data_IF_314541811559
#
_entry.id   IF_314541811559
#
_cell.length_a   1.000
_cell.length_b   1.000
_cell.length_c   1.000
_cell.angle_alpha   90.00
_cell.angle_beta   90.00
_cell.angle_gamma   90.00
#
_symmetry.space_group_name_H-M   'P 1'
#
loop_
_entity.id
_entity.type
_entity.pdbx_description
1 polymer ?
#
# COMPACT_ATOMS: atom_id res chain seq x y z
N UNK A 1 -5.65 32.87 26.25
CA UNK A 1 -6.75 32.50 25.20
C UNK A 1 -6.42 31.39 23.95
N UNK A 2 -7.13 30.45 24.13
CA UNK A 2 -6.77 29.27 23.22
C UNK A 2 -6.80 29.96 21.74
N UNK A 3 -5.61 30.00 20.94
CA UNK A 3 -5.33 30.44 19.72
C UNK A 3 -6.65 29.76 18.91
N UNK A 4 -7.49 30.33 17.83
CA UNK A 4 -8.45 29.82 16.86
C UNK A 4 -7.68 29.86 15.58
N UNK A 5 -7.05 29.22 15.18
CA UNK A 5 -6.01 28.89 13.85
C UNK A 5 -7.37 29.38 13.11
N UNK A 6 -8.43 28.98 12.86
CA UNK A 6 -9.47 29.17 11.49
C UNK A 6 -9.70 31.14 11.61
N UNK A 7 -9.94 31.54 12.55
CA UNK A 7 -10.20 32.96 13.32
C UNK A 7 -9.09 33.58 12.76
N UNK A 8 -7.85 33.17 13.29
CA UNK A 8 -6.81 34.52 13.74
C UNK A 8 -6.22 33.96 12.25
N UNK A 9 -5.83 33.13 11.63
CA UNK A 9 -4.99 33.17 10.65
C UNK A 9 -5.76 32.57 9.15
N UNK A 10 -7.08 32.47 9.05
CA UNK A 10 -7.81 31.66 7.85
C UNK A 10 -8.57 33.01 7.56
N UNK A 11 -9.32 33.77 8.88
CA UNK A 11 -10.17 34.89 8.51
C UNK A 11 -11.68 34.15 8.78
N UNK A 12 -11.65 33.29 9.10
CA UNK A 12 -13.49 32.47 9.07
C UNK A 12 -14.02 32.49 10.26
N UNK A 13 -14.64 33.46 10.23
CA UNK A 13 -15.65 34.21 11.25
C UNK A 13 -15.98 32.46 12.59
N UNK A 14 -16.34 32.87 13.34
CA UNK A 14 -17.29 32.08 14.80
C UNK A 14 -18.29 31.47 14.19
N UNK A 15 -18.50 29.88 13.97
CA UNK A 15 -19.57 29.83 13.26
C UNK A 15 -19.56 27.73 13.46
N UNK A 16 -20.33 27.02 12.99
CA UNK A 16 -20.49 25.56 12.83
C UNK A 16 -18.30 24.91 12.83
N UNK A 17 -18.45 24.43 13.72
CA UNK A 17 -17.00 23.99 13.46
C UNK A 17 -16.95 22.36 13.80
N UNK A 18 -15.86 21.46 12.39
CA UNK A 18 -14.73 22.38 11.38
C UNK A 18 -15.63 22.87 11.06
N UNK A 19 -15.26 23.98 10.43
CA UNK A 19 -15.25 24.38 8.88
C UNK A 19 -15.74 23.24 7.51
N UNK A 20 -16.61 23.66 6.62
CA UNK A 20 -16.66 22.50 5.58
C UNK A 20 -14.90 23.29 4.51
N UNK A 21 -14.85 21.75 3.49
CA UNK A 21 -13.57 21.96 2.80
C UNK A 21 -13.88 23.10 1.74
N UNK A 22 -14.76 23.37 1.58
CA UNK A 22 -15.28 24.65 0.46
C UNK A 22 -14.85 26.23 1.44
N UNK A 23 -15.58 26.54 2.89
CA UNK A 23 -14.58 27.44 3.29
C UNK A 23 -12.84 27.68 3.63
N UNK A 24 -13.10 25.92 4.08
CA UNK A 24 -11.53 25.88 4.62
C UNK A 24 -10.42 26.88 3.76
N UNK A 25 -10.76 26.32 2.23
CA UNK A 25 -10.10 26.91 0.70
C UNK A 25 -10.30 28.30 0.63
N UNK A 26 -11.23 29.00 1.16
CA UNK A 26 -11.95 30.26 0.66
C UNK A 26 -12.99 29.63 -0.66
N UNK A 27 -13.32 28.92 -0.94
CA UNK A 27 -13.80 28.57 -2.31
C UNK A 27 -15.72 28.70 -2.07
N UNK A 28 -16.20 29.13 -3.34
CA UNK A 28 -17.88 29.01 -3.54
C UNK A 28 -18.28 27.62 -3.03
N UNK A 29 -19.04 27.14 -2.57
CA UNK A 29 -19.76 25.52 -2.26
C UNK A 29 -19.94 25.36 -4.03
N UNK A 30 -19.38 23.82 -3.89
CA UNK A 30 -19.46 23.00 -4.72
C UNK A 30 -18.58 24.12 -6.35
N UNK A 31 -17.41 24.24 -6.05
CA UNK A 31 -16.61 24.57 -7.08
C UNK A 31 -16.40 23.60 -7.90
N UNK A 32 -16.49 23.78 -9.54
CA UNK A 32 -16.17 22.49 -10.19
C UNK A 32 -14.89 22.53 -11.01
N UNK A 33 -13.92 23.61 -10.59
CA UNK A 33 -13.01 23.77 -11.61
C UNK A 33 -11.67 23.74 -10.75
N UNK A 34 -11.08 22.29 -10.37
CA UNK A 34 -10.16 22.11 -9.73
C UNK A 34 -8.65 22.50 -10.05
N UNK A 35 -8.34 23.24 -10.36
CA UNK A 35 -7.59 24.03 -10.98
C UNK A 35 -7.71 25.38 -9.86
N UNK A 36 -8.55 25.68 -9.60
CA UNK A 36 -9.08 26.80 -8.70
C UNK A 36 -8.86 26.75 -7.76
N UNK A 37 -9.29 25.07 -7.27
CA UNK A 37 -9.23 24.69 -6.15
C UNK A 37 -7.41 24.50 -5.39
N UNK A 38 -7.14 24.20 -6.19
CA UNK A 38 -5.31 23.99 -6.02
C UNK A 38 -4.47 25.36 -5.91
N UNK A 39 -5.22 26.54 -6.95
CA UNK A 39 -4.75 27.93 -6.22
C UNK A 39 -5.49 28.23 -5.09
N UNK A 40 -6.23 28.40 -4.71
CA UNK A 40 -6.72 29.03 -3.36
C UNK A 40 -5.80 28.18 -2.51
N UNK A 41 -5.40 26.89 -2.61
CA UNK A 41 -4.86 25.45 -1.44
C UNK A 41 -3.07 26.20 -1.34
N UNK A 42 -3.11 26.51 -2.58
CA UNK A 42 -1.29 27.12 -2.48
C UNK A 42 -1.48 28.31 -1.72
N UNK A 43 -1.90 29.53 -2.04
CA UNK A 43 -2.24 30.44 -1.38
C UNK A 43 -2.46 30.38 -0.35
N UNK A 44 -3.04 29.65 0.70
CA UNK A 44 -3.33 29.15 1.91
C UNK A 44 -2.43 28.59 3.23
N UNK A 45 -1.84 27.62 2.29
CA UNK A 45 -0.83 26.55 2.59
C UNK A 45 0.59 27.38 2.65
N UNK A 46 0.63 28.12 1.90
CA UNK A 46 2.06 29.07 1.94
C UNK A 46 1.77 30.21 3.08
N UNK A 47 0.51 30.70 3.29
CA UNK A 47 0.02 31.77 4.13
C UNK A 47 -0.40 30.97 5.88
N UNK A 48 -0.26 29.99 5.91
CA UNK A 48 -0.10 28.85 7.43
C UNK A 48 1.47 28.82 7.56
N UNK A 49 1.66 27.70 6.43
CA UNK A 49 3.25 27.91 6.70
C UNK A 49 4.19 28.56 7.59
N UNK A 50 4.00 29.79 7.57
CA UNK A 50 4.46 31.09 7.87
C UNK A 50 4.52 30.94 9.69
N UNK A 51 3.74 30.20 10.46
CA UNK A 51 3.31 29.60 11.45
C UNK A 51 4.30 28.60 11.77
N UNK A 52 4.53 27.70 11.03
CA UNK A 52 5.36 26.28 11.05
C UNK A 52 6.58 25.73 11.95
N UNK A 53 7.38 27.48 12.56
CA UNK A 53 8.22 27.33 13.81
C UNK A 53 7.73 28.38 14.56
N UNK A 54 8.30 27.59 15.84
CA UNK A 54 7.85 28.18 17.42
C UNK A 54 6.58 27.23 18.05
N UNK A 55 6.39 28.52 18.41
CA UNK A 55 5.51 28.08 19.75
C UNK A 55 3.96 27.28 19.12
N UNK A 56 3.89 27.58 17.62
CA UNK A 56 2.28 27.10 17.22
C UNK A 56 2.19 26.13 16.05
N UNK A 57 3.67 25.44 16.06
CA UNK A 57 4.13 24.89 15.08
C UNK A 57 3.04 23.15 15.33
N UNK A 58 2.84 22.81 16.02
CA UNK A 58 1.41 21.84 16.21
C UNK A 58 0.38 22.09 15.70
N UNK A 59 -0.37 23.51 15.93
CA UNK A 59 -1.34 23.60 15.37
C UNK A 59 -1.10 23.68 14.05
N UNK A 60 -0.39 24.41 13.56
CA UNK A 60 0.03 24.87 12.10
C UNK A 60 0.38 23.69 11.13
N UNK A 61 0.57 22.80 11.42
CA UNK A 61 0.93 21.21 10.94
C UNK A 61 -0.38 20.74 10.81
N UNK A 62 -1.44 20.61 11.68
CA UNK A 62 -2.70 20.16 11.68
C UNK A 62 -3.46 21.08 10.30
N UNK A 63 -3.46 22.38 10.69
CA UNK A 63 -4.13 23.20 10.10
C UNK A 63 -3.40 22.76 8.29
N UNK A 64 -2.51 22.85 8.05
CA UNK A 64 -1.90 22.61 6.92
C UNK A 64 -2.45 20.89 5.95
N UNK A 65 -2.67 19.88 7.35
CA UNK A 65 -3.20 18.80 7.27
C UNK A 65 -5.00 18.88 6.45
N UNK A 66 -5.08 19.54 7.21
CA UNK A 66 -6.81 19.91 7.17
C UNK A 66 -6.51 20.26 5.74
N UNK A 67 -5.91 21.31 5.59
CA UNK A 67 -5.85 21.68 4.29
C UNK A 67 -5.48 21.19 3.09
N UNK A 68 -4.70 20.28 3.29
CA UNK A 68 -4.22 19.29 2.16
C UNK A 68 -5.27 17.75 2.11
N UNK A 69 -6.12 17.92 2.89
CA UNK A 69 -7.06 16.66 2.88
C UNK A 69 -8.52 17.25 2.26
N UNK A 70 -8.53 18.61 2.36
CA UNK A 70 -9.19 19.53 1.41
C UNK A 70 -9.27 19.56 0.06
N UNK A 71 -8.37 19.55 -0.66
CA UNK A 71 -8.05 19.70 -2.10
C UNK A 71 -7.58 18.46 -2.29
N UNK A 72 -7.31 17.70 -1.87
CA UNK A 72 -7.66 16.03 -2.60
C UNK A 72 -9.26 15.85 -2.61
N UNK A 73 -9.44 15.97 -1.31
CA UNK A 73 -11.21 15.43 -1.64
C UNK A 73 -11.73 15.97 -2.41
N UNK A 74 -11.40 17.53 -3.20
CA UNK A 74 -12.47 17.97 -4.20
C UNK A 74 -11.70 18.13 -5.32
N UNK A 75 -10.34 17.68 -5.56
CA UNK A 75 -9.65 17.21 -6.75
C UNK A 75 -9.92 15.68 -6.92
N UNK A 76 -10.46 14.86 -6.70
CA UNK A 76 -10.94 13.54 -6.76
C UNK A 76 -12.30 13.41 -7.50
N UNK A 77 -12.27 13.29 -8.46
CA UNK A 77 -13.88 13.17 -8.90
C UNK A 77 -14.84 12.74 -8.41
N UNK A 78 -14.33 10.58 -7.43
CA UNK A 78 -15.45 10.45 -6.51
C UNK A 78 -15.43 10.87 -5.73
N UNK A 79 -14.45 11.13 -4.51
CA UNK A 79 -14.52 12.22 -3.26
C UNK A 79 -15.27 13.21 -3.53
N UNK A 80 -14.97 13.78 -4.34
CA UNK A 80 -15.75 15.01 -4.20
C UNK A 80 -16.96 15.01 -4.54
N UNK A 81 -17.91 13.60 -5.74
CA UNK A 81 -19.14 13.81 -5.48
C UNK A 81 -19.96 12.88 -4.61
N UNK A 82 -19.47 11.82 -3.59
CA UNK A 82 -19.70 11.73 -2.02
C UNK A 82 -19.74 12.92 -1.49
N UNK A 83 -18.94 13.78 -1.33
CA UNK A 83 -18.94 15.42 0.02
C UNK A 83 -19.98 16.09 -1.05
N UNK A 84 -19.91 15.92 -1.79
CA UNK A 84 -21.04 16.70 -2.28
C UNK A 84 -22.19 16.45 -2.48
N UNK A 85 -22.44 15.39 -2.40
CA UNK A 85 -23.87 14.66 -1.85
C UNK A 85 -24.50 14.56 -0.38
N UNK A 86 -23.13 14.66 0.22
CA UNK A 86 -22.92 15.19 1.86
C UNK A 86 -23.90 16.00 1.89
N UNK A 87 -23.20 16.78 1.25
CA UNK A 87 -23.52 18.17 1.08
C UNK A 87 -24.88 18.74 0.75
N UNK A 88 -25.58 18.01 0.25
CA UNK A 88 -26.91 18.34 -0.28
C UNK A 88 -26.97 18.54 -2.10
N UNK A 89 -26.02 18.07 -2.75
CA UNK A 89 -25.79 18.25 -3.80
C UNK A 89 -26.04 16.91 -4.55
N UNK A 90 -27.14 16.87 -5.80
CA UNK A 90 -28.07 15.66 -5.89
C UNK A 90 -27.11 15.77 -7.32
N UNK A 91 -26.43 14.55 -7.65
CA UNK A 91 -26.17 14.30 -9.02
C UNK A 91 -27.67 13.41 -9.81
N UNK A 92 -27.36 13.81 -11.02
CA UNK A 92 -28.50 12.81 -11.80
C UNK A 92 -27.31 11.08 -12.31
N UNK A 93 -28.17 10.40 -11.65
CA UNK A 93 -27.56 9.11 -12.30
C UNK A 93 -27.13 8.71 -13.71
N UNK A 94 -26.23 9.88 -14.07
CA UNK A 94 -25.53 9.59 -15.69
C UNK A 94 -24.59 8.59 -15.43
N UNK A 95 -24.77 7.27 -15.23
CA UNK A 95 -23.94 5.98 -15.71
C UNK A 95 -23.46 6.43 -16.67
N UNK A 96 -22.69 7.61 -17.27
CA UNK A 96 -22.02 7.71 -17.93
C UNK A 96 -20.74 7.58 -17.40
N UNK A 97 -19.82 6.35 -18.15
CA UNK A 97 -18.84 5.64 -18.21
C UNK A 97 -17.87 6.98 -17.81
N UNK A 98 -17.46 6.75 -16.95
CA UNK A 98 -15.88 8.16 -16.27
C UNK A 98 -15.04 7.64 -17.51
N UNK A 99 -15.23 8.55 -18.81
CA UNK A 99 -14.14 8.62 -20.21
C UNK A 99 -12.70 9.07 -19.64
N UNK A 100 -12.78 7.55 -19.01
CA UNK A 100 -11.03 7.95 -18.14
C UNK A 100 -10.02 8.28 -19.57
N UNK A 101 -9.64 8.91 -19.51
CA UNK A 101 -9.15 9.67 -21.20
C UNK A 101 -8.04 9.18 -20.83
N UNK A 102 -7.22 9.19 -22.07
CA UNK A 102 -5.55 8.52 -22.27
C UNK A 102 -4.78 9.64 -21.51
N UNK A 103 -4.13 9.81 -21.00
CA UNK A 103 -3.15 10.86 -20.82
C UNK A 103 -2.75 11.80 -21.88
N UNK A 104 -2.65 11.25 -23.16
CA UNK A 104 -3.00 11.65 -24.33
C UNK A 104 -3.48 12.61 -25.09
N UNK A 105 -4.70 11.98 -24.59
CA UNK A 105 -6.24 12.58 -24.83
C UNK A 105 -6.28 13.82 -23.69
N UNK A 106 -6.03 13.82 -22.79
CA UNK A 106 -6.27 14.83 -21.80
C UNK A 106 -5.09 16.27 -22.10
N UNK A 107 -3.94 15.65 -22.08
CA UNK A 107 -2.94 16.64 -22.41
C UNK A 107 -3.63 17.72 -24.18
N UNK A 108 -3.99 16.83 -25.57
CA UNK A 108 -3.98 17.27 -26.24
C UNK A 108 -5.57 18.46 -25.93
N UNK A 109 -6.72 17.94 -25.26
CA UNK A 109 -7.44 18.74 -24.78
C UNK A 109 -7.36 20.08 -23.96
N UNK A 110 -6.24 19.94 -23.22
CA UNK A 110 -5.93 21.26 -22.54
C UNK A 110 -4.55 22.11 -23.10
N UNK A 111 -4.47 21.60 -24.59
CA UNK A 111 -3.98 22.50 -25.20
C UNK A 111 -2.57 22.53 -25.31
N UNK A 112 -1.78 21.87 -24.97
CA UNK A 112 -0.81 21.12 -24.25
C UNK A 112 0.38 20.66 -25.49
N UNK A 113 -0.59 19.31 -26.01
CA UNK A 113 0.34 18.80 -27.41
C UNK A 113 -1.08 18.80 -28.11
N UNK A 114 -0.27 18.68 -29.18
CA UNK A 114 -1.22 18.30 -31.02
C UNK A 114 -1.23 16.54 -30.95
N UNK A 115 -2.16 15.97 -31.60
CA UNK A 115 -2.14 15.04 -31.93
C UNK A 115 -1.19 14.09 -33.14
N UNK A 116 -0.33 14.74 -33.44
CA UNK A 116 0.93 14.45 -33.96
C UNK A 116 1.86 13.86 -33.08
N UNK A 117 1.99 14.94 -32.45
CA UNK A 117 3.21 14.73 -31.07
C UNK A 117 2.96 13.80 -30.32
N UNK A 118 1.45 13.53 -29.61
CA UNK A 118 1.11 12.23 -28.85
C UNK A 118 1.28 11.00 -29.54
N UNK A 119 1.13 11.15 -31.05
CA UNK A 119 1.53 9.98 -31.72
C UNK A 119 3.03 9.32 -32.05
N UNK A 120 3.72 10.32 -32.11
CA UNK A 120 5.34 11.09 -32.30
C UNK A 120 6.06 10.16 -30.86
N UNK A 121 5.24 10.62 -29.82
CA UNK A 121 5.57 10.53 -28.13
C UNK A 121 5.48 8.92 -28.14
N UNK A 122 3.96 8.51 -28.59
CA UNK A 122 4.03 6.68 -28.49
C UNK A 122 4.61 5.83 -29.03
N UNK A 123 5.05 6.26 -30.49
CA UNK A 123 5.53 5.53 -31.34
C UNK A 123 7.45 5.74 -30.57
N UNK A 124 7.69 6.37 -30.15
CA UNK A 124 9.07 6.62 -29.34
C UNK A 124 9.05 5.96 -28.14
N UNK A 125 7.88 5.48 -27.82
CA UNK A 125 7.83 4.56 -26.51
C UNK A 125 8.13 3.45 -27.24
N UNK A 126 7.01 3.16 -27.56
CA UNK A 126 7.16 1.46 -28.19
C UNK A 126 8.43 1.12 -28.79
N UNK A 127 9.45 2.27 -29.57
CA UNK A 127 10.42 1.25 -29.95
C UNK A 127 11.54 1.29 -28.63
N UNK A 128 11.07 1.93 -27.53
CA UNK A 128 12.43 2.25 -26.37
C UNK A 128 12.29 1.42 -25.02
N UNK A 129 10.79 0.80 -25.13
CA UNK A 129 10.18 0.24 -24.20
C UNK A 129 9.63 0.95 -23.04
N UNK A 130 9.12 2.34 -23.34
CA UNK A 130 8.86 3.22 -22.36
C UNK A 130 7.85 3.31 -22.43
N UNK A 131 7.65 4.06 -21.01
CA UNK A 131 5.87 4.63 -20.76
C UNK A 131 5.94 6.05 -21.89
N UNK A 132 4.34 6.22 -21.87
CA UNK A 132 4.01 7.29 -22.78
C UNK A 132 4.27 8.42 -22.09
N UNK A 133 4.18 8.71 -20.74
CA UNK A 133 4.89 9.90 -19.43
C UNK A 133 6.24 9.63 -19.95
N UNK A 134 6.88 9.06 -19.65
CA UNK A 134 8.53 9.03 -19.86
C UNK A 134 8.98 9.56 -20.53
N UNK A 135 8.06 8.90 -21.93
CA UNK A 135 8.75 9.43 -23.08
C UNK A 135 8.13 10.74 -23.80
N UNK A 136 7.29 11.76 -23.51
CA UNK A 136 6.47 12.97 -23.35
C UNK A 136 7.91 14.00 -22.85
N UNK A 137 8.35 13.08 -21.30
CA UNK A 137 9.67 14.01 -20.66
C UNK A 137 10.77 13.94 -21.31
N UNK A 138 11.50 12.79 -21.60
CA UNK A 138 12.33 12.48 -22.76
C UNK A 138 12.73 13.27 -24.00
N UNK A 139 11.63 13.65 -24.44
CA UNK A 139 11.38 14.28 -26.03
C UNK A 139 11.21 15.61 -26.25
N UNK A 140 10.90 16.08 -24.83
CA UNK A 140 10.86 17.47 -24.27
C UNK A 140 9.47 18.01 -24.63
N UNK A 141 8.43 17.30 -24.81
CA UNK A 141 7.08 17.86 -25.27
C UNK A 141 6.46 18.67 -24.11
N UNK A 142 6.90 17.90 -22.91
CA UNK A 142 6.20 18.32 -21.97
C UNK A 142 7.00 18.40 -20.48
N UNK A 143 6.86 19.00 -19.64
CA UNK A 143 6.94 19.11 -18.20
C UNK A 143 6.86 17.99 -17.51
N UNK A 144 7.80 17.67 -16.59
CA UNK A 144 7.70 16.35 -15.71
C UNK A 144 6.18 16.23 -14.82
N UNK A 145 6.28 17.50 -13.91
CA UNK A 145 4.87 18.17 -12.89
C UNK A 145 3.41 17.80 -14.04
N UNK A 146 3.41 18.82 -15.57
CA UNK A 146 2.27 18.28 -16.74
C UNK A 146 2.28 16.82 -16.71
N UNK A 147 3.52 16.52 -17.12
CA UNK A 147 3.34 15.09 -17.41
C UNK A 147 2.87 13.61 -16.33
N UNK A 148 2.82 14.31 -15.05
CA UNK A 148 2.58 13.39 -14.18
C UNK A 148 1.35 13.53 -13.52
N UNK A 149 0.46 14.97 -14.06
CA UNK A 149 -0.80 15.65 -13.50
C UNK A 149 -1.89 14.42 -14.66
N UNK A 150 -1.01 14.87 -15.73
CA UNK A 150 -1.88 14.06 -17.23
C UNK A 150 -1.71 12.50 -16.73
N UNK A 151 -1.06 11.94 -16.06
CA UNK A 151 -0.85 10.60 -15.74
C UNK A 151 -1.76 10.28 -14.95
N UNK A 152 -1.73 11.07 -13.41
CA UNK A 152 -2.70 10.81 -12.59
C UNK A 152 -4.40 10.89 -12.95
N UNK A 153 -4.72 11.55 -13.88
CA UNK A 153 -6.07 11.88 -14.39
C UNK A 153 -5.91 10.37 -15.40
N UNK A 154 -5.07 9.87 -15.69
CA UNK A 154 -5.14 8.73 -16.71
C UNK A 154 -5.81 7.31 -15.92
N UNK A 155 -5.20 7.17 -14.40
CA UNK A 155 -5.20 6.01 -13.33
C UNK A 155 -6.20 6.82 -12.90
N UNK A 156 -6.89 8.14 -12.85
CA UNK A 156 -7.94 7.80 -11.83
C UNK A 156 -7.76 7.98 -10.28
N UNK A 157 -6.55 8.79 -9.96
CA UNK A 157 -5.86 9.51 -8.69
C UNK A 157 -5.20 10.66 -8.63
N UNK A 158 -5.50 11.49 -7.38
CA UNK A 158 -5.56 12.96 -7.15
C UNK A 158 -3.71 12.95 -7.53
N UNK A 159 -3.57 14.64 -8.05
CA UNK A 159 -2.31 14.62 -7.65
C UNK A 159 -1.47 15.81 -6.67
N UNK A 160 -0.48 15.41 -6.17
CA UNK A 160 0.04 16.25 -5.33
C UNK A 160 1.10 17.02 -5.32
N UNK A 161 1.38 18.32 -4.94
CA UNK A 161 2.77 18.75 -4.99
C UNK A 161 3.42 19.05 -3.67
N UNK A 162 4.26 18.06 -3.27
CA UNK A 162 5.18 17.82 -2.36
C UNK A 162 6.02 19.21 -1.81
N UNK A 163 6.60 20.24 -2.60
CA UNK A 163 7.07 21.20 -2.30
C UNK A 163 5.97 22.07 -1.14
N UNK A 164 4.76 22.17 -1.87
CA UNK A 164 3.79 22.58 -0.86
C UNK A 164 3.19 21.62 0.67
N UNK A 165 3.17 20.25 0.28
CA UNK A 165 2.62 19.52 1.12
C UNK A 165 3.37 18.74 1.81
N UNK A 166 3.31 19.20 3.28
CA UNK A 166 4.42 18.75 4.43
C UNK A 166 3.84 17.45 4.85
N UNK A 167 4.70 16.17 4.92
CA UNK A 167 4.24 15.05 5.29
C UNK A 167 4.13 14.99 7.08
N UNK A 168 3.18 14.44 8.14
CA UNK A 168 3.57 14.19 9.45
C UNK A 168 4.53 13.54 9.76
N UNK A 169 5.28 13.97 10.68
CA UNK A 169 6.13 13.07 11.48
C UNK A 169 5.82 11.79 11.65
N UNK A 170 4.96 11.66 12.30
CA UNK A 170 4.52 10.47 12.88
C UNK A 170 4.11 9.30 12.21
N UNK A 171 3.69 9.69 10.50
CA UNK A 171 3.87 8.85 9.40
C UNK A 171 5.41 8.36 9.17
N UNK A 172 5.80 9.66 9.15
CA UNK A 172 7.43 9.11 8.29
C UNK A 172 7.98 8.12 9.55
N UNK A 173 7.97 8.93 10.72
CA UNK A 173 8.42 7.22 12.19
C UNK A 173 8.21 5.90 11.71
N UNK A 174 6.71 5.61 11.11
CA UNK A 174 6.27 4.35 11.32
C UNK A 174 7.17 3.50 9.89
N UNK A 175 7.17 4.30 8.90
CA UNK A 175 7.66 3.90 7.66
C UNK A 175 8.99 3.55 7.33
N UNK A 176 9.82 2.36 7.42
CA UNK A 176 11.30 2.27 7.08
C UNK A 176 11.70 2.48 5.92
N UNK A 177 12.54 3.64 5.84
CA UNK A 177 13.68 4.31 4.87
C UNK A 177 13.90 2.75 3.86
N UNK A 178 14.07 1.83 3.56
CA UNK A 178 14.00 0.82 2.92
C UNK A 178 13.03 0.96 2.03
N UNK A 179 11.62 0.77 2.63
CA UNK A 179 10.72 0.45 1.77
C UNK A 179 10.20 2.12 0.76
N UNK A 180 10.33 2.97 1.70
CA UNK A 180 10.66 4.35 1.10
C UNK A 180 11.51 4.29 -0.28
N UNK A 181 12.64 3.99 0.10
CA UNK A 181 13.47 3.74 -1.27
C UNK A 181 13.27 2.89 -2.75
N UNK A 182 12.75 1.66 -2.05
CA UNK A 182 12.74 0.43 -2.53
C UNK A 182 11.19 0.71 -3.56
N UNK A 183 9.97 1.38 -3.06
CA UNK A 183 9.12 1.85 -3.80
C UNK A 183 9.24 3.22 -4.28
N UNK A 184 9.97 4.08 -4.06
CA UNK A 184 9.84 5.36 -4.55
C UNK A 184 8.60 6.15 -3.61
N UNK A 185 8.02 5.94 -2.64
CA UNK A 185 6.87 6.65 -2.12
C UNK A 185 7.29 7.33 -0.69
N UNK A 186 5.81 8.26 -0.51
CA UNK A 186 6.63 9.16 0.47
C UNK A 186 4.95 9.01 1.67
N UNK A 187 5.07 8.60 2.92
CA UNK A 187 3.84 8.97 3.54
C UNK A 187 3.46 10.10 3.59
N UNK A 188 2.19 10.97 3.50
CA UNK A 188 1.91 12.16 3.68
C UNK A 188 1.37 12.33 5.21
N UNK A 189 0.12 11.70 5.47
CA UNK A 189 -0.46 11.70 6.53
C UNK A 189 -1.71 10.76 6.78
N UNK A 190 -2.04 10.24 7.95
CA UNK A 190 -3.43 9.45 8.23
C UNK A 190 -4.78 10.63 8.03
N UNK A 191 -5.59 10.50 7.12
CA UNK A 191 -6.86 11.12 6.97
C UNK A 191 -7.92 9.91 7.42
N UNK A 192 -8.87 10.29 8.50
CA UNK A 192 -9.82 9.19 9.02
C UNK A 192 -9.69 7.98 8.87
N UNK A 193 -9.91 6.93 7.91
CA UNK A 193 -9.56 5.22 8.61
C UNK A 193 -8.65 5.37 6.67
N UNK A 194 -7.55 6.18 6.26
CA UNK A 194 -6.79 5.52 5.24
C UNK A 194 -5.42 6.49 5.51
N UNK A 195 -4.12 5.69 5.27
CA UNK A 195 -2.91 6.62 5.32
C UNK A 195 -3.05 7.13 3.11
N UNK A 196 -2.43 7.99 3.46
CA UNK A 196 -2.22 8.46 2.29
C UNK A 196 -0.68 8.83 2.20
N UNK A 197 -0.74 8.49 0.21
CA UNK A 197 0.97 7.92 0.40
C UNK A 197 0.92 8.56 -1.13
N UNK A 198 2.13 9.16 -1.32
CA UNK A 198 2.88 10.00 -2.59
C UNK A 198 3.26 9.19 -3.42
N UNK A 199 3.21 8.40 -4.69
CA UNK A 199 3.94 7.42 -5.12
C UNK A 199 4.15 8.21 -6.85
N UNK A 200 5.51 7.64 -7.68
CA UNK A 200 5.13 7.89 -8.66
C UNK A 200 4.80 7.17 -9.93
N UNK A 201 4.63 6.02 -9.04
CA UNK A 201 3.64 4.73 -10.22
C UNK A 201 2.44 4.36 -9.37
N UNK A 202 1.56 3.51 -9.95
CA UNK A 202 0.61 2.58 -8.82
C UNK A 202 1.47 2.09 -8.62
N UNK A 203 1.07 1.43 -7.36
CA UNK A 203 1.82 0.86 -6.04
C UNK A 203 1.61 -0.86 -6.49
N UNK A 204 2.41 -1.58 -5.71
CA UNK A 204 2.10 -3.33 -6.12
C UNK A 204 0.83 -3.78 -4.49
N UNK A 205 0.56 -4.80 -4.78
CA UNK A 205 -0.20 -5.34 -3.60
C UNK A 205 0.34 -5.04 -2.27
N UNK A 206 2.08 -5.78 -2.21
CA UNK A 206 2.66 -5.89 -1.00
C UNK A 206 2.81 -4.75 -0.55
N UNK A 207 3.05 -3.32 -1.80
CA UNK A 207 3.34 -2.33 -0.77
C UNK A 207 1.94 -1.84 0.34
N UNK A 208 0.82 -2.32 -1.10
CA UNK A 208 -0.18 -1.55 -0.10
C UNK A 208 -0.52 -3.03 1.40
N UNK A 209 -0.33 -4.08 0.91
CA UNK A 209 -0.55 -4.82 2.53
C UNK A 209 0.63 -4.19 3.30
N UNK A 210 2.04 -3.97 3.01
CA UNK A 210 2.54 -3.76 4.03
C UNK A 210 2.17 -2.33 4.86
N UNK A 211 1.54 -1.36 4.31
CA UNK A 211 1.44 0.25 4.70
C UNK A 211 -0.22 -0.56 5.44
N UNK A 212 -0.95 -1.23 4.76
CA UNK A 212 -2.35 -1.39 5.49
C UNK A 212 -1.64 -1.85 6.72
N UNK A 213 -0.86 -3.06 6.75
CA UNK A 213 -0.82 -3.81 8.70
C UNK A 213 -0.28 -2.83 9.37
N UNK A 214 0.96 -1.88 8.81
CA UNK A 214 1.37 -0.65 9.85
C UNK A 214 0.99 -0.11 9.92
N UNK A 215 -0.12 0.29 9.21
CA UNK A 215 -1.09 1.43 9.65
C UNK A 215 -2.34 1.35 10.36
N UNK A 216 -2.71 -0.07 10.31
CA UNK A 216 -4.21 -0.77 10.11
C UNK A 216 -5.21 -0.25 9.95
N UNK A 217 -4.98 0.68 8.42
CA UNK A 217 -5.58 1.56 7.80
C UNK A 217 -5.01 0.81 6.62
N UNK A 218 -6.54 1.23 5.19
CA UNK A 218 -6.12 1.03 3.99
C UNK A 218 -4.96 2.29 3.11
N UNK A 219 -4.50 1.93 2.11
CA UNK A 219 -3.37 2.96 1.77
C UNK A 219 -4.03 3.70 0.47
N UNK A 220 -4.26 4.85 0.29
CA UNK A 220 -4.94 5.43 -0.54
C UNK A 220 -3.63 6.44 -1.75
N UNK A 221 -3.51 6.38 -2.35
CA UNK A 221 -2.43 6.43 -3.21
C UNK A 221 -2.64 8.01 -3.79
N UNK A 222 -1.55 8.65 -4.13
CA UNK A 222 -1.82 9.91 -4.71
C UNK A 222 -0.20 10.29 -5.66
N UNK A 223 -0.52 11.16 -7.25
CA UNK A 223 0.49 10.90 -7.78
C UNK A 223 1.67 12.23 -7.74
N UNK A 224 2.77 12.10 -7.07
CA UNK A 224 3.90 13.36 -7.02
C UNK A 224 4.98 13.17 -8.23
N UNK A 225 5.51 13.93 -8.63
CA UNK A 225 6.58 14.02 -10.09
C UNK A 225 7.98 13.06 -9.23
N UNK A 226 8.72 12.24 -10.26
CA UNK A 226 9.40 11.81 -9.55
C UNK A 226 10.63 12.15 -8.67
N UNK A 227 11.27 13.60 -9.66
CA UNK A 227 12.27 14.51 -8.92
C UNK A 227 11.61 14.59 -7.44
N UNK A 228 10.24 15.04 -6.80
CA UNK A 228 9.88 15.92 -6.06
C UNK A 228 9.79 14.72 -5.16
N UNK A 229 9.22 13.69 -5.13
CA UNK A 229 9.58 12.10 -4.48
C UNK A 229 11.04 11.88 -4.12
N UNK A 230 12.09 12.35 -4.66
CA UNK A 230 13.38 11.98 -4.48
C UNK A 230 14.12 12.90 -3.79
N UNK A 231 13.70 14.05 -3.90
CA UNK A 231 13.80 15.62 -2.68
C UNK A 231 13.42 14.94 -1.80
N UNK A 232 12.12 14.56 -1.79
CA UNK A 232 11.65 14.24 -0.08
C UNK A 232 12.10 13.30 0.88
N UNK A 233 12.48 12.23 -0.12
CA UNK A 233 12.82 10.89 0.76
C UNK A 233 14.62 11.80 1.10
N UNK A 234 15.46 12.63 0.30
CA UNK A 234 16.29 12.95 0.85
C UNK A 234 16.55 14.10 2.21
N UNK A 235 15.17 15.25 1.76
CA UNK A 235 14.81 15.85 2.77
C UNK A 235 14.46 14.86 4.64
N UNK A 236 13.42 13.78 4.16
CA UNK A 236 12.61 13.29 5.49
C UNK A 236 13.48 12.29 6.14
N UNK A 237 14.46 11.37 5.05
CA UNK A 237 14.55 10.08 5.33
C UNK A 237 15.81 10.43 5.08
N UNK A 238 16.68 11.43 5.54
CA UNK A 238 18.53 11.52 5.46
C UNK A 238 18.57 10.22 6.28
N UNK A 239 19.85 9.88 5.83
CA UNK A 239 21.06 8.62 6.65
C UNK A 239 20.94 9.29 8.11
N UNK A 240 20.49 8.42 9.09
CA UNK A 240 20.08 8.69 10.69
C UNK A 240 19.42 9.84 11.24
N UNK A 241 18.62 9.96 10.67
CA UNK A 241 17.17 11.09 11.09
C UNK A 241 16.52 9.85 11.84
N UNK A 242 16.12 9.27 10.91
CA UNK A 242 14.75 8.45 11.20
C UNK A 242 15.69 6.85 11.62
N UNK A 243 15.55 6.40 13.05
CA UNK A 243 15.64 4.81 12.75
C UNK A 243 14.90 3.94 12.46
N UNK A 244 15.39 2.72 11.39
CA UNK A 244 14.66 1.96 10.60
C UNK A 244 14.00 1.41 11.76
N UNK A 245 12.69 1.45 11.73
CA UNK A 245 11.66 0.45 12.78
C UNK A 245 11.86 -1.10 12.29
N UNK A 246 12.57 -1.46 12.85
CA UNK A 246 13.01 -2.76 12.47
C UNK A 246 11.86 -3.53 12.01
N UNK A 247 11.55 -4.46 10.92
CA UNK A 247 10.23 -5.01 10.70
C UNK A 247 10.37 -6.14 11.57
N UNK A 248 10.15 -6.01 13.34
CA UNK A 248 10.06 -6.98 14.10
C UNK A 248 8.63 -6.04 14.33
N UNK A 249 7.89 -5.30 13.91
CA UNK A 249 6.87 -4.58 14.85
C UNK A 249 5.93 -4.72 13.77
N UNK A 250 5.92 -5.25 12.74
CA UNK A 250 4.45 -5.99 12.28
C UNK A 250 3.89 -7.31 12.51
N UNK A 251 4.64 -7.77 12.87
CA UNK A 251 4.36 -9.38 14.11
C UNK A 251 3.72 -9.62 14.46
N UNK A 252 3.48 -8.01 15.54
CA UNK A 252 3.00 -8.46 17.02
C UNK A 252 1.63 -7.47 17.70
N UNK A 253 0.63 -7.15 17.10
CA UNK A 253 -0.47 -6.71 17.89
C UNK A 253 -1.43 -7.81 18.19
N UNK A 254 -1.35 -9.35 18.44
CA UNK A 254 -2.38 -9.35 19.71
C UNK A 254 -2.15 -9.55 20.85
N UNK A 255 -3.29 -8.70 21.82
CA UNK A 255 -3.06 -8.91 23.00
C UNK A 255 -1.73 -9.11 24.27
N UNK A 256 -1.52 -7.81 24.67
CA UNK A 256 -1.83 -7.45 26.28
C UNK A 256 -0.97 -7.92 27.36
N UNK A 257 0.12 -6.58 27.48
CA UNK A 257 0.52 -6.89 29.30
C UNK A 257 1.56 -7.89 29.70
N UNK A 258 2.69 -7.69 29.95
CA UNK A 258 2.95 -7.95 31.13
C UNK A 258 5.01 -7.69 31.46
N UNK A 259 5.52 -6.80 30.90
CA UNK A 259 6.77 -6.97 32.28
C UNK A 259 7.99 -7.93 32.03
N UNK A 260 9.05 -7.35 31.40
CA UNK A 260 10.77 -7.27 32.09
C UNK A 260 11.23 -8.49 32.26
N UNK A 261 12.52 -8.56 31.69
CA UNK A 261 13.74 -7.73 31.22
C UNK A 261 15.10 -8.52 30.39
N UNK A 262 15.74 -7.63 29.75
CA UNK A 262 16.93 -8.51 29.59
C UNK A 262 17.77 -9.20 30.34
N UNK A 263 19.18 -9.64 29.59
CA UNK A 263 19.77 -9.73 28.19
C UNK A 263 20.61 -11.14 28.58
N UNK A 264 21.16 -11.37 27.46
CA UNK A 264 22.37 -11.52 26.74
C UNK A 264 22.18 -12.83 25.36
N UNK A 265 22.99 -11.82 24.90
CA UNK A 265 23.66 -13.00 23.21
C UNK A 265 23.94 -13.91 23.51
N UNK A 266 24.21 -15.10 22.81
CA UNK A 266 25.49 -15.28 21.65
C UNK A 266 25.13 -15.85 20.29
N UNK A 267 25.31 -15.21 18.73
CA UNK A 267 26.25 -15.76 18.18
C UNK A 267 25.87 -16.79 17.41
N UNK A 268 26.01 -16.83 16.43
CA UNK A 268 25.92 -17.32 15.11
C UNK A 268 26.06 -18.71 15.14
N UNK A 269 26.32 -20.23 14.56
CA UNK A 269 26.85 -20.70 14.00
C UNK A 269 25.84 -21.72 12.72
N UNK A 270 26.35 -21.45 11.58
CA UNK A 270 26.41 -22.27 10.56
C UNK A 270 25.77 -23.70 10.35
N UNK A 271 25.03 -23.69 9.18
CA UNK A 271 24.62 -25.18 8.74
C UNK A 271 25.54 -25.99 8.86
N UNK A 272 25.11 -27.77 9.59
CA UNK A 272 25.84 -28.58 9.25
C UNK A 272 24.88 -29.56 8.73
N UNK A 273 24.74 -30.67 8.19
CA UNK A 273 24.05 -32.08 7.31
C UNK A 273 23.50 -33.01 8.43
N UNK A 274 23.04 -33.68 8.37
CA UNK A 274 22.09 -34.56 8.73
C UNK A 274 22.99 -35.63 9.70
N UNK A 275 22.94 -35.49 10.92
CA UNK A 275 23.11 -36.88 11.49
C UNK A 275 21.47 -37.58 12.14
N UNK A 276 21.63 -38.58 11.90
CA UNK A 276 20.39 -39.44 13.28
C UNK A 276 20.84 -39.37 14.23
N UNK A 277 19.73 -38.44 15.15
CA UNK A 277 19.60 -38.46 16.67
C UNK A 277 18.95 -39.86 17.55
N UNK A 278 19.36 -40.55 18.27
CA UNK A 278 18.77 -41.45 18.88
C UNK A 278 17.45 -41.12 19.47
N UNK A 279 16.07 -41.99 19.33
CA UNK A 279 15.05 -41.29 19.67
C UNK A 279 14.78 -40.63 20.81
N UNK A 280 14.23 -39.52 21.15
CA UNK A 280 13.80 -39.45 22.12
C UNK A 280 12.47 -39.17 22.43
N UNK A 281 11.74 -40.21 23.42
CA UNK A 281 10.34 -40.59 23.20
C UNK A 281 9.49 -39.60 23.67
N UNK A 282 8.60 -38.94 22.72
CA UNK A 282 7.66 -37.77 22.30
C UNK A 282 6.90 -37.60 23.49
N UNK A 283 6.70 -38.37 24.39
CA UNK A 283 6.19 -37.99 25.60
C UNK A 283 6.97 -37.04 26.36
N UNK A 284 8.47 -37.11 26.05
CA UNK A 284 9.37 -36.50 27.07
C UNK A 284 10.03 -35.30 26.27
N UNK A 285 9.21 -34.62 25.43
CA UNK A 285 9.55 -33.35 24.43
C UNK A 285 9.00 -32.16 25.11
N UNK A 286 9.62 -31.15 25.58
CA UNK A 286 9.04 -29.75 25.87
C UNK A 286 7.66 -29.55 24.65
N UNK A 287 6.50 -29.02 25.46
CA UNK A 287 5.42 -28.58 25.14
C UNK A 287 5.00 -27.71 23.62
N UNK A 288 6.29 -26.94 23.25
CA UNK A 288 6.15 -25.95 21.77
C UNK A 288 6.59 -27.22 20.75
N UNK A 289 8.14 -27.71 21.28
CA UNK A 289 8.36 -28.72 20.31
C UNK A 289 7.30 -29.76 19.93
N UNK A 290 6.65 -30.56 20.78
CA UNK A 290 5.56 -31.21 20.78
C UNK A 290 4.72 -30.83 19.08
N UNK A 291 3.47 -29.38 20.03
CA UNK A 291 3.07 -28.85 19.06
C UNK A 291 3.54 -28.53 17.42
N UNK A 292 5.17 -28.17 17.34
CA UNK A 292 5.79 -28.22 16.11
C UNK A 292 6.08 -29.74 15.44
N UNK A 293 6.12 -30.70 16.50
CA UNK A 293 5.90 -32.06 15.43
C UNK A 293 4.94 -32.69 15.07
N UNK A 294 3.51 -31.95 16.07
CA UNK A 294 1.76 -32.44 15.49
C UNK A 294 2.07 -32.03 14.11
N UNK A 295 2.29 -30.47 14.00
CA UNK A 295 2.21 -29.54 12.90
C UNK A 295 2.65 -30.34 11.45
N UNK A 296 4.32 -30.23 11.78
CA UNK A 296 4.84 -31.17 10.83
C UNK A 296 4.16 -32.67 10.63
N UNK A 297 3.78 -33.24 11.36
CA UNK A 297 3.03 -34.90 11.07
C UNK A 297 2.11 -34.66 10.54
N UNK A 298 1.18 -33.41 10.73
CA UNK A 298 -0.16 -33.22 10.26
C UNK A 298 0.09 -32.61 8.44
N UNK A 299 1.26 -32.26 8.42
CA UNK A 299 1.68 -31.30 6.94
C UNK A 299 1.98 -32.56 6.38
N UNK A 300 2.71 -33.80 6.55
CA UNK A 300 2.67 -34.84 6.20
C UNK A 300 1.70 -35.56 5.43
N UNK A 301 0.74 -35.82 6.80
CA UNK A 301 -0.75 -36.51 6.41
C UNK A 301 -1.30 -35.50 5.15
N UNK A 302 -1.20 -34.56 4.82
CA UNK A 302 -2.02 -33.79 3.80
C UNK A 302 -1.38 -34.43 2.71
N UNK A 303 0.60 -33.87 2.59
CA UNK A 303 1.03 -34.51 1.23
C UNK A 303 0.82 -36.03 0.66
N UNK A 304 0.69 -36.89 2.14
CA UNK A 304 0.32 -38.16 1.34
C UNK A 304 -0.69 -38.66 0.39
N UNK A 305 -1.55 -37.57 1.00
CA UNK A 305 -3.11 -37.85 0.13
C UNK A 305 -2.79 -36.89 -0.87
N UNK A 306 -2.10 -35.75 -1.49
CA UNK A 306 -2.29 -35.06 -2.57
C UNK A 306 -1.30 -35.71 -3.60
N UNK A 307 -0.06 -36.41 -2.68
CA UNK A 307 0.84 -37.72 -3.69
C UNK A 307 0.36 -38.86 -3.80
N UNK A 308 -0.55 -39.30 -3.01
CA UNK A 308 -1.04 -40.24 -3.73
C UNK A 308 -2.03 -40.02 -4.79
N UNK A 309 -2.92 -39.53 -4.60
CA UNK A 309 -4.02 -38.87 -5.46
C UNK A 309 -3.12 -38.69 -7.35
N UNK A 310 -2.31 -38.43 -7.03
CA UNK A 310 -1.33 -37.71 -8.07
C UNK A 310 -0.67 -39.24 -8.89
N UNK A 311 -0.40 -40.24 -7.42
CA UNK A 311 0.05 -41.41 -7.90
C UNK A 311 -0.54 -42.17 -8.56
N UNK A 312 -1.85 -42.40 -8.43
CA UNK A 312 -3.53 -43.09 -8.55
C UNK A 312 -3.69 -41.96 -10.32
N UNK A 313 -3.98 -40.92 -10.58
CA UNK A 313 -4.32 -40.41 -11.46
C UNK A 313 -2.91 -40.47 -12.75
N UNK A 314 -1.81 -40.31 -12.58
CA UNK A 314 -0.53 -40.21 -13.45
C UNK A 314 -0.43 -41.41 -13.82
N UNK A 315 -0.32 -42.40 -13.06
CA UNK A 315 1.01 -43.32 -12.98
C UNK A 315 -0.32 -44.86 -13.02
N UNK A 316 -1.02 -45.02 -12.11
CA UNK A 316 -1.95 -45.98 -11.74
C UNK A 316 -3.14 -46.58 -12.67
N UNK A 317 -3.51 -45.56 -12.47
CA UNK A 317 -4.97 -45.19 -13.69
C UNK A 317 -4.62 -45.64 -15.02
N UNK A 318 -3.48 -45.14 -15.81
CA UNK A 318 -3.04 -45.56 -17.12
C UNK A 318 -2.41 -46.70 -17.80
N UNK A 319 -1.52 -46.95 -16.32
CA UNK A 319 -0.60 -47.94 -17.07
C UNK A 319 -0.88 -49.31 -15.75
N UNK A 320 -1.73 -49.74 -15.08
CA UNK A 320 -1.54 -50.72 -14.17
C UNK A 320 -2.55 -51.23 -13.91
N UNK A 321 -3.82 -50.63 -13.87
CA UNK A 321 -5.30 -51.42 -13.21
C UNK A 321 -5.92 -51.66 -14.18
N UNK A 322 -6.48 -52.88 -14.02
CA UNK A 322 -7.28 -53.10 -15.39
C UNK A 322 -8.70 -52.99 -15.30
N UNK A 323 -9.62 -52.48 -16.48
CA UNK A 323 -11.05 -51.46 -16.29
C UNK A 323 -12.14 -52.20 -15.15
N UNK A 324 -11.81 -53.44 -14.49
CA UNK A 324 -12.48 -53.92 -13.94
C UNK A 324 -12.79 -53.50 -12.39
N UNK A 325 -11.28 -53.13 -12.41
CA UNK A 325 -11.33 -52.45 -10.66
C UNK A 325 -11.09 -50.71 -10.55
N UNK A 326 -11.39 -50.67 -11.77
CA UNK A 326 -11.33 -48.72 -11.83
C UNK A 326 -12.43 -48.39 -10.70
N UNK A 327 -13.14 -48.47 -9.68
CA UNK A 327 -14.07 -47.86 -8.91
C UNK A 327 -14.61 -46.57 -9.62
N UNK A 328 -14.19 -45.53 -10.54
CA UNK A 328 -14.97 -44.68 -10.96
C UNK A 328 -14.46 -43.50 -10.17
N UNK A 329 -13.52 -42.73 -10.40
CA UNK A 329 -13.50 -41.42 -10.20
C UNK A 329 -13.58 -40.80 -8.38
N UNK A 330 -14.11 -41.28 -7.98
CA UNK A 330 -14.58 -40.60 -6.26
C UNK A 330 -14.25 -41.61 -5.47
N UNK A 331 -13.52 -43.39 -5.55
CA UNK A 331 -12.94 -43.68 -4.70
C UNK A 331 -11.67 -43.75 -5.08
N UNK A 332 -10.63 -43.06 -4.17
CA UNK A 332 -9.26 -43.27 -3.98
C UNK A 332 -8.55 -44.92 -4.04
N UNK A 333 -8.21 -45.26 -5.24
CA UNK A 333 -7.39 -46.26 -5.52
C UNK A 333 -6.33 -47.07 -4.64
N UNK A 334 -5.82 -48.58 -4.81
CA UNK A 334 -4.44 -48.65 -3.44
C UNK A 334 -3.65 -48.10 -3.33
N UNK A 335 -3.62 -47.29 -4.30
CA UNK A 335 -1.95 -46.19 -4.19
C UNK A 335 -2.07 -45.30 -2.64
N UNK A 336 -2.95 -44.23 -3.43
CA UNK A 336 -3.62 -43.47 -2.01
C UNK A 336 -3.86 -44.18 -0.66
N UNK A 337 -3.94 -44.97 -0.44
CA UNK A 337 -4.39 -45.69 0.52
C UNK A 337 -3.09 -46.18 1.23
N UNK A 338 -2.37 -47.08 -0.12
CA UNK A 338 -0.82 -47.44 0.54
C UNK A 338 -0.42 -46.35 1.05
N UNK A 339 0.20 -45.30 0.40
CA UNK A 339 0.84 -44.26 0.74
C UNK A 339 0.60 -43.35 1.51
N UNK A 340 -0.49 -43.09 2.10
CA UNK A 340 -1.45 -42.87 3.62
C UNK A 340 -0.59 -43.78 4.66
N UNK A 341 -0.99 -45.23 4.39
CA UNK A 341 -0.72 -45.97 5.62
C UNK A 341 0.62 -46.21 5.83
N UNK A 342 1.75 -46.32 4.70
CA UNK A 342 3.27 -45.94 5.12
C UNK A 342 3.59 -45.19 5.60
N UNK A 343 2.90 -43.72 5.32
CA UNK A 343 3.28 -42.51 6.08
C UNK A 343 2.77 -42.71 7.65
N UNK A 344 1.57 -43.01 7.78
CA UNK A 344 1.44 -42.94 8.79
C UNK A 344 2.01 -43.61 10.45
N UNK A 345 2.47 -45.34 9.14
CA UNK A 345 3.16 -46.19 9.81
C UNK A 345 4.37 -45.71 10.25
N UNK A 346 4.93 -44.96 9.37
CA UNK A 346 6.06 -44.46 9.89
C UNK A 346 6.23 -42.90 10.82
N UNK A 347 5.28 -42.31 10.77
CA UNK A 347 4.75 -41.36 12.07
C UNK A 347 4.68 -41.65 13.02
N UNK A 348 4.08 -42.69 13.66
CA UNK A 348 3.56 -43.48 14.48
C UNK A 348 5.06 -44.62 15.26
N UNK A 349 5.64 -45.07 14.13
CA UNK A 349 6.65 -46.04 13.99
C UNK A 349 8.07 -45.23 15.18
N UNK A 350 8.32 -44.06 14.17
CA UNK A 350 9.67 -43.31 14.28
C UNK A 350 9.38 -41.61 14.87
N UNK A 351 8.07 -41.06 14.59
CA UNK A 351 8.13 -39.93 14.67
C UNK A 351 7.11 -39.36 15.95
N UNK A 352 6.02 -39.76 16.31
CA UNK A 352 4.97 -39.87 17.73
C UNK A 352 5.20 -40.97 18.19
N UNK A 353 6.24 -41.88 18.61
CA UNK A 353 6.48 -43.27 19.23
C UNK A 353 6.65 -42.72 20.57
N UNK A 354 5.84 -42.98 21.54
CA UNK A 354 5.51 -42.76 23.29
C UNK A 354 6.60 -43.38 23.69
#
# INVERSE_FOLDING_TARGET
MALDVYKDWLGIPEGERPPDHYQLLRLIQFEDDPAKVEAHYKKLNAHVRKYATGKYQQESQDLLNELARAMLCLTDPQRKREYDESLGRHYEDDLGEMNRQSMGGWLIRHGHLSKAQVKEAETFAEARGLDLRDALVQMRLVDPELATRAYAEEMGRSYVDLNVTIPDDSVLDKTPRRTIKKYSVIPLFIEEDRVLVASVYEPTHELEDEFRLRYGVPMHVVMAPPLQIQQAIAKYYAPGMREESSDADVETSTAGKGSKSKPRKQKASKSSKASAVPGVRFSQLSEEEQKQRKQIGYIAICWSFILGWILDDLVLEPYVLPEALNFGGWIPTLGTWGLLTAVLVWLFGSYWRD
#
